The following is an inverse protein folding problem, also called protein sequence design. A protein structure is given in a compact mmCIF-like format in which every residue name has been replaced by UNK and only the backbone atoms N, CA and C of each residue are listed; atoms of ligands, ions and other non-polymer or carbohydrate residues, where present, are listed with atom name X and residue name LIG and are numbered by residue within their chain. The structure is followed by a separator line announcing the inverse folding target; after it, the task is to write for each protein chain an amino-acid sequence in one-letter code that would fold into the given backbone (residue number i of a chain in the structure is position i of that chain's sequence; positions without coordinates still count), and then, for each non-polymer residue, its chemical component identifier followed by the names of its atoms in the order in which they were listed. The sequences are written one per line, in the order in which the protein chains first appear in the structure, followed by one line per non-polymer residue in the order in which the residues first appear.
data_IF_301790041519
#
_entry.id   IF_301790041519
#
_cell.length_a   1.000
_cell.length_b   1.000
_cell.length_c   1.000
_cell.angle_alpha   90.00
_cell.angle_beta   90.00
_cell.angle_gamma   90.00
#
_symmetry.space_group_name_H-M   'P 1'
#
loop_
_entity.id
_entity.type
_entity.pdbx_description
1 polymer ?
#
# COMPACT_ATOMS: atom_id res chain seq x y z
N UNK A 1 -6.27 17.31 15.78
CA UNK A 1 -5.34 16.11 16.65
C UNK A 1 -5.87 14.90 16.43
N UNK A 2 -6.75 14.73 17.56
CA UNK A 2 -7.06 13.45 18.26
C UNK A 2 -8.41 12.88 17.45
N UNK A 3 -9.45 13.64 16.88
CA UNK A 3 -10.36 13.23 15.87
C UNK A 3 -9.68 12.86 14.69
N UNK A 4 -8.60 13.43 13.97
CA UNK A 4 -7.88 13.06 12.42
C UNK A 4 -7.56 11.73 12.64
N UNK A 5 -7.13 11.15 13.93
CA UNK A 5 -6.14 10.31 14.48
C UNK A 5 -7.59 8.90 14.36
N UNK A 6 -8.17 9.01 15.60
CA UNK A 6 -9.51 8.44 15.68
C UNK A 6 -9.93 7.80 14.24
N UNK A 7 -10.43 8.77 13.25
CA UNK A 7 -10.94 8.62 11.78
C UNK A 7 -10.31 8.21 10.96
N UNK A 8 -8.73 8.39 11.19
CA UNK A 8 -7.39 7.69 10.46
C UNK A 8 -7.34 6.16 10.67
N UNK A 9 -7.33 6.09 12.10
CA UNK A 9 -7.86 4.48 12.44
C UNK A 9 -8.89 3.56 11.64
N UNK A 10 -9.98 4.23 12.07
CA UNK A 10 -11.21 3.64 12.00
C UNK A 10 -11.28 3.45 10.52
N UNK A 11 -10.54 4.12 9.59
CA UNK A 11 -11.17 3.87 8.11
C UNK A 11 -10.04 2.90 7.86
N UNK A 12 -8.81 2.16 8.62
CA UNK A 12 -7.60 1.19 8.54
C UNK A 12 -8.83 0.07 8.46
N UNK A 13 -9.27 0.21 10.07
CA UNK A 13 -10.20 -0.60 10.55
C UNK A 13 -11.07 -1.14 9.76
N UNK A 14 -11.89 -0.55 9.33
CA UNK A 14 -13.07 -0.61 8.43
C UNK A 14 -12.16 -1.68 7.16
N UNK A 15 -11.29 -1.91 6.59
CA UNK A 15 -10.44 -2.89 5.67
C UNK A 15 -10.34 -3.87 6.58
N UNK A 16 -10.50 -4.20 7.51
CA UNK A 16 -10.18 -5.48 8.08
C UNK A 16 -11.44 -6.53 8.07
N UNK A 17 -11.86 -7.44 7.02
CA UNK A 17 -13.01 -8.10 6.37
C UNK A 17 -12.51 -9.44 7.77
N UNK A 18 -12.02 -9.47 8.15
CA UNK A 18 -11.24 -10.87 8.81
C UNK A 18 -11.29 -11.13 10.15
N UNK A 19 -11.29 -10.01 10.67
CA UNK A 19 -12.33 -9.56 12.52
C UNK A 19 -10.59 -10.01 12.78
N UNK A 20 -10.23 -9.60 14.29
CA UNK A 20 -9.01 -9.04 14.67
C UNK A 20 -8.35 -7.66 14.71
N UNK A 21 -7.22 -7.62 15.16
CA UNK A 21 -6.75 -5.98 15.04
C UNK A 21 -5.98 -6.23 13.94
N UNK A 22 -5.91 -4.98 13.42
CA UNK A 22 -5.40 -4.54 12.10
C UNK A 22 -3.92 -4.52 12.82
N UNK A 23 -2.73 -5.39 11.66
CA UNK A 23 -1.38 -5.38 12.16
C UNK A 23 -0.73 -3.85 11.27
N UNK A 24 0.21 -3.66 12.10
CA UNK A 24 1.50 -2.52 11.94
C UNK A 24 2.39 -2.62 10.92
N UNK A 25 3.14 -2.10 10.76
CA UNK A 25 4.58 -2.20 10.01
C UNK A 25 5.67 -2.90 10.89
N UNK A 26 5.23 -2.79 12.63
CA UNK A 26 6.41 -3.65 13.05
C UNK A 26 5.69 -5.23 13.18
N UNK A 27 4.73 -5.37 13.27
CA UNK A 27 3.76 -6.73 13.09
C UNK A 27 4.64 -7.74 11.79
N UNK A 28 4.70 -6.82 10.80
CA UNK A 28 5.17 -7.16 9.25
C UNK A 28 6.65 -7.46 9.15
N UNK A 29 7.47 -6.96 10.25
CA UNK A 29 8.82 -6.64 10.32
C UNK A 29 8.85 -8.14 11.16
N UNK A 30 8.23 -8.24 12.19
CA UNK A 30 8.31 -9.48 13.13
C UNK A 30 8.36 -10.52 12.49
N UNK A 31 7.27 -10.63 11.60
CA UNK A 31 6.94 -11.94 10.88
C UNK A 31 7.66 -12.09 9.78
N UNK A 32 8.88 -11.06 9.29
CA UNK A 32 9.72 -11.41 8.22
C UNK A 32 8.83 -10.96 7.06
N UNK A 33 7.73 -10.36 6.80
CA UNK A 33 7.21 -10.48 5.44
C UNK A 33 7.65 -9.08 4.93
N UNK A 34 8.34 -8.58 5.32
CA UNK A 34 9.22 -7.47 4.92
C UNK A 34 10.91 -6.91 6.03
N UNK A 35 11.88 -6.70 5.20
CA UNK A 35 12.78 -6.45 6.80
C UNK A 35 12.86 -4.77 6.71
N UNK A 36 13.91 -4.79 7.64
CA UNK A 36 13.90 -3.12 8.56
C UNK A 36 14.19 -2.34 6.70
N UNK A 37 15.26 -2.43 5.84
CA UNK A 37 15.90 -1.67 5.04
C UNK A 37 14.46 -1.44 4.34
N UNK A 38 13.53 -2.69 3.88
CA UNK A 38 12.67 -2.45 2.92
C UNK A 38 11.38 -1.63 3.48
N UNK A 39 10.86 -1.69 4.85
CA UNK A 39 10.18 -1.19 5.75
C UNK A 39 9.96 0.32 5.97
N UNK A 40 11.42 0.20 6.08
CA UNK A 40 12.30 1.95 6.26
C UNK A 40 11.69 3.03 4.91
N UNK A 41 12.27 2.23 3.75
CA UNK A 41 12.05 2.62 2.48
C UNK A 41 10.12 2.66 2.55
N UNK A 42 9.30 1.52 2.14
CA UNK A 42 7.96 2.05 2.07
C UNK A 42 7.02 2.91 2.64
N UNK A 43 7.72 3.11 4.42
CA UNK A 43 7.20 4.01 5.20
C UNK A 43 7.80 5.06 4.54
N UNK A 44 8.66 5.82 4.20
CA UNK A 44 9.46 7.21 3.92
C UNK A 44 8.63 7.44 2.55
N UNK A 45 8.57 6.32 2.02
CA UNK A 45 7.82 6.79 0.38
C UNK A 45 6.19 6.91 0.50
N UNK A 46 5.75 6.71 1.60
CA UNK A 46 3.89 6.52 1.55
C UNK A 46 3.95 7.93 2.92
N UNK A 47 4.86 8.70 3.27
CA UNK A 47 4.95 9.70 3.90
C UNK A 47 5.15 10.71 2.97
N UNK A 48 5.72 10.47 1.72
CA UNK A 48 5.56 11.54 0.72
C UNK A 48 4.01 11.39 -0.14
N UNK A 49 3.36 10.61 0.56
CA UNK A 49 1.73 10.35 -0.21
C UNK A 49 1.95 9.73 -1.55
N UNK A 50 2.54 8.38 -1.60
CA UNK A 50 2.83 7.70 -2.55
C UNK A 50 1.30 6.80 -2.63
N UNK A 51 0.97 7.07 -4.54
CA UNK A 51 -0.26 5.92 -4.14
C UNK A 51 -0.12 4.40 -4.24
N UNK A 52 -0.43 3.40 -3.98
CA UNK A 52 -0.29 2.64 -3.49
C UNK A 52 -1.41 1.30 -4.32
N UNK A 53 -0.36 0.32 -4.28
CA UNK A 53 -1.13 -0.87 -5.10
C UNK A 53 -0.42 -2.16 -4.71
N UNK A 54 -1.52 -3.24 -4.44
CA UNK A 54 -0.76 -4.61 -3.71
C UNK A 54 -1.33 -5.93 -4.14
N UNK A 55 -0.35 -6.85 -5.18
CA UNK A 55 -0.44 -8.03 -5.67
C UNK A 55 -0.58 -8.98 -4.88
N UNK A 56 -1.45 -10.38 -5.27
CA UNK A 56 -1.32 -11.34 -4.66
C UNK A 56 -2.37 -12.51 -6.00
N UNK A 57 -1.93 -12.96 -6.02
CA UNK A 57 -3.17 -14.30 -6.50
C UNK A 57 -3.76 -14.89 -5.04
N UNK A 58 -2.82 -15.64 -4.21
CA UNK A 58 -3.93 -16.79 -3.42
C UNK A 58 -4.77 -15.68 -2.77
N UNK A 59 -5.99 -15.88 -1.87
CA UNK A 59 -6.71 -15.03 -1.22
C UNK A 59 -5.91 -15.45 0.59
N UNK A 60 -5.83 -14.61 1.00
CA UNK A 60 -5.32 -14.83 2.76
C UNK A 60 -3.69 -14.29 2.41
N UNK A 61 -3.29 -14.05 1.09
CA UNK A 61 -1.94 -13.66 1.26
C UNK A 61 -1.70 -12.53 2.23
N UNK A 62 -2.04 -11.68 2.36
CA UNK A 62 -1.86 -11.02 3.34
C UNK A 62 -1.69 -9.02 2.74
N UNK A 63 -2.83 -9.33 1.57
CA UNK A 63 -3.16 -7.60 0.80
C UNK A 63 -2.85 -6.72 1.64
N UNK A 64 -4.22 -6.84 2.25
CA UNK A 64 -4.97 -5.93 3.02
C UNK A 64 -4.33 -5.36 4.21
N UNK A 65 -3.28 -6.14 5.01
CA UNK A 65 -3.15 -6.17 5.75
C UNK A 65 -1.96 -5.47 5.84
N UNK A 66 -0.66 -5.90 4.26
CA UNK A 66 0.51 -4.96 3.90
C UNK A 66 -0.11 -3.27 3.66
N UNK A 67 -1.10 -3.09 2.87
CA UNK A 67 -1.34 -2.08 2.57
C UNK A 67 -1.81 -1.04 3.26
N UNK A 68 -2.95 -1.80 4.59
CA UNK A 68 -3.45 -0.81 5.58
C UNK A 68 -2.30 -0.44 7.08
N UNK A 69 -1.10 -1.35 6.85
CA UNK A 69 -0.27 -1.20 7.85
C UNK A 69 0.79 -0.11 6.79
N UNK A 70 0.69 -0.12 5.66
CA UNK A 70 1.40 1.44 4.85
C UNK A 70 0.99 2.81 4.64
N UNK A 71 -0.31 2.39 4.72
CA UNK A 71 -1.15 3.88 4.68
C UNK A 71 -1.05 4.35 5.89
N UNK A 72 -0.64 3.59 7.21
CA UNK A 72 -0.58 4.29 8.65
C UNK A 72 0.30 5.42 8.41
N UNK A 73 0.98 5.36 7.31
CA UNK A 73 2.62 5.98 7.33
C UNK A 73 2.21 7.38 6.23
N UNK A 74 0.81 7.60 5.94
CA UNK A 74 0.67 8.88 5.27
C UNK A 74 0.55 10.15 5.71
N UNK A 75 1.06 10.98 5.03
CA UNK A 75 0.73 12.49 5.48
C UNK A 75 -0.12 12.91 6.81
N UNK A 76 0.00 13.68 7.92
CA UNK A 76 -0.74 13.83 8.70
C UNK A 76 -1.91 14.38 8.49
N UNK A 77 -2.35 14.97 7.20
CA UNK A 77 -3.49 15.79 7.15
C UNK A 77 -4.31 15.11 6.12
N UNK A 78 -3.34 14.08 5.28
CA UNK A 78 -4.35 12.81 4.61
C UNK A 78 -5.67 11.98 5.28
N UNK A 79 -6.44 12.58 5.17
CA UNK A 79 -7.76 11.64 5.10
C UNK A 79 -7.99 10.28 4.45
N UNK A 80 -8.54 9.11 4.67
CA UNK A 80 -8.84 8.01 3.85
C UNK A 80 -10.34 7.70 3.77
N UNK A 81 -10.28 7.36 2.09
CA UNK A 81 -11.98 7.03 2.30
C UNK A 81 -12.14 6.47 1.21
N UNK A 82 -12.81 5.35 1.69
CA UNK A 82 -13.27 4.21 0.52
C UNK A 82 -14.06 4.78 -0.31
N UNK A 83 -14.02 3.70 -1.48
CA UNK A 83 -14.76 4.02 -2.68
C UNK A 83 -15.86 3.10 -2.15
N UNK A 84 -16.84 3.31 -1.73
CA UNK A 84 -17.91 2.16 -1.80
C UNK A 84 -19.21 2.34 -2.70
N UNK A 85 -19.03 3.63 -3.57
CA UNK A 85 -20.19 3.61 -3.87
C UNK A 85 -19.62 4.67 -5.39
N UNK A 86 -20.36 4.60 -6.63
CA UNK A 86 -20.04 5.72 -7.43
C UNK A 86 -20.37 7.28 -7.41
N UNK A 87 -20.86 7.36 -6.43
CA UNK A 87 -20.85 8.99 -5.44
C UNK A 87 -19.89 9.33 -4.93
N UNK A 88 -18.88 8.29 -4.13
CA UNK A 88 -17.39 8.56 -3.83
C UNK A 88 -16.89 9.16 -5.22
N UNK A 89 -16.38 8.22 -6.07
CA UNK A 89 -16.20 8.65 -7.38
C UNK A 89 -16.04 9.75 -8.07
N UNK A 90 -17.67 10.01 -8.19
CA UNK A 90 -18.13 11.71 -8.67
C UNK A 90 -17.71 12.46 -7.29
N UNK A 91 -17.53 12.11 -6.27
CA UNK A 91 -17.13 13.21 -5.48
C UNK A 91 -15.42 13.91 -5.40
N UNK A 92 -14.78 12.72 -5.94
CA UNK A 92 -13.52 12.54 -5.98
C UNK A 92 -12.80 12.97 -7.20
N UNK A 93 -13.81 13.24 -8.30
CA UNK A 93 -13.41 13.78 -9.67
C UNK A 93 -13.55 15.23 -9.55
N UNK A 94 -14.78 15.64 -9.11
CA UNK A 94 -14.78 17.14 -8.34
C UNK A 94 -13.85 17.45 -7.62
N UNK A 95 -13.00 16.87 -6.56
CA UNK A 95 -12.29 17.23 -5.59
C UNK A 95 -11.45 18.07 -6.05
N UNK A 96 -11.19 19.56 -5.79
CA UNK A 96 -10.37 20.76 -6.25
C UNK A 96 -8.79 20.16 -5.24
N UNK A 97 -8.52 19.50 -4.39
CA UNK A 97 -7.39 19.50 -3.31
C UNK A 97 -6.54 18.02 -3.52
N UNK A 98 -6.40 17.92 -4.84
CA UNK A 98 -5.42 16.54 -5.06
C UNK A 98 -4.06 16.78 -3.78
N UNK A 99 -4.06 15.08 -2.99
CA UNK A 99 -3.22 15.32 -2.52
C UNK A 99 -3.85 15.11 -0.82
N UNK A 100 -4.94 15.62 -0.63
CA UNK A 100 -5.81 15.69 0.54
C UNK A 100 -6.51 14.24 1.35
N UNK A 101 -6.35 13.75 -0.08
CA UNK A 101 -7.57 12.24 0.30
C UNK A 101 -6.52 11.29 0.11
N UNK A 102 -6.50 9.82 0.20
CA UNK A 102 -6.46 8.64 -0.26
C UNK A 102 -7.83 8.07 -0.59
N UNK A 103 -7.52 7.97 -1.75
CA UNK A 103 -8.99 6.93 -1.89
C UNK A 103 -8.77 5.73 -2.02
N UNK A 104 -9.41 4.71 -1.29
CA UNK A 104 -9.10 3.41 -1.16
C UNK A 104 -10.27 2.59 -1.86
N UNK A 105 -9.96 1.52 -2.60
CA UNK A 105 -10.84 0.43 -2.89
C UNK A 105 -10.34 -0.66 -2.29
N UNK A 106 -10.87 -1.89 -1.98
CA UNK A 106 -10.40 -2.82 -1.14
C UNK A 106 -9.83 -3.35 -2.05
N UNK A 107 -10.45 -4.07 -3.23
CA UNK A 107 -9.71 -4.94 -4.12
C UNK A 107 -10.23 -4.27 -5.46
N UNK A 108 -9.86 -4.49 -6.60
CA UNK A 108 -10.25 -4.79 -7.94
C UNK A 108 -10.70 -6.35 -8.11
N UNK A 109 -11.94 -6.43 -8.08
CA UNK A 109 -12.29 -7.69 -8.44
C UNK A 109 -13.82 -7.40 -8.96
N UNK A 110 -14.07 -8.61 -9.38
CA UNK A 110 -15.34 -8.66 -9.79
C UNK A 110 -16.20 -9.56 -8.80
N UNK A 111 -16.74 -8.87 -7.72
CA UNK A 111 -17.90 -8.84 -6.95
C UNK A 111 -18.67 -7.66 -6.18
N UNK A 112 -19.79 -8.13 -5.57
CA UNK A 112 -20.58 -7.39 -4.96
C UNK A 112 -20.30 -7.34 -2.90
N UNK A 113 -18.98 -6.82 -2.96
CA UNK A 113 -18.39 -6.86 -1.56
C UNK A 113 -18.02 -5.03 -1.78
N UNK A 114 -18.20 -5.07 -0.34
CA UNK A 114 -17.70 -2.79 -0.02
C UNK A 114 -16.44 -3.01 -0.69
N UNK A 115 -16.72 -1.66 -1.89
CA UNK A 115 -15.53 -0.73 -2.09
C UNK A 115 -14.74 -2.03 -2.78
N UNK A 116 -15.26 -3.30 -3.79
CA UNK A 116 -15.13 -3.61 -4.79
C UNK A 116 -15.28 -2.92 -5.82
N UNK A 117 -14.18 -2.41 -7.17
CA UNK A 117 -14.73 -1.77 -8.09
C UNK A 117 -13.87 -2.96 -9.51
N UNK A 118 -15.03 -2.82 -10.44
CA UNK A 118 -14.74 -3.27 -11.55
C UNK A 118 -14.93 -2.45 -13.21
N UNK A 119 -14.85 -3.20 -14.07
CA UNK A 119 -14.84 -2.43 -15.13
C UNK A 119 -14.78 -0.78 -15.16
N UNK A 120 -15.49 -0.37 -15.54
CA UNK A 120 -15.96 1.33 -15.31
C UNK A 120 -15.64 2.28 -13.76
N UNK A 121 -15.72 1.61 -13.08
CA UNK A 121 -15.51 2.38 -11.65
C UNK A 121 -14.01 1.82 -11.46
N UNK A 122 -13.43 0.93 -11.78
CA UNK A 122 -11.99 0.71 -11.86
C UNK A 122 -11.19 1.58 -12.70
N UNK A 123 -11.69 1.72 -13.87
CA UNK A 123 -11.23 2.57 -14.85
C UNK A 123 -11.32 4.10 -14.46
N UNK A 124 -12.41 4.79 -13.62
CA UNK A 124 -12.48 6.21 -13.19
C UNK A 124 -11.51 5.98 -12.03
N UNK A 125 -11.21 4.74 -11.31
CA UNK A 125 -10.85 5.08 -9.94
C UNK A 125 -9.20 5.54 -10.06
N UNK A 126 -8.59 4.79 -11.01
CA UNK A 126 -7.30 4.86 -11.44
C UNK A 126 -7.32 6.30 -12.37
N UNK A 127 -7.92 6.38 -12.97
CA UNK A 127 -8.05 8.11 -13.61
C UNK A 127 -8.00 9.40 -12.85
N UNK A 128 -8.19 9.03 -11.33
CA UNK A 128 -7.88 9.80 -10.28
C UNK A 128 -6.28 10.38 -10.26
N UNK A 129 -5.67 9.20 -10.34
CA UNK A 129 -3.92 9.28 -10.53
C UNK A 129 -3.43 10.77 -11.40
N UNK A 130 -4.06 10.93 -12.60
CA UNK A 130 -4.29 11.79 -13.36
C UNK A 130 -4.70 13.23 -12.91
N UNK A 131 -5.01 12.94 -11.71
CA UNK A 131 -5.14 14.29 -10.90
C UNK A 131 -4.97 14.89 -9.34
N UNK A 132 -3.53 13.82 -9.90
CA UNK A 132 -2.89 14.01 -8.54
C UNK A 132 -3.42 13.56 -7.00
N UNK A 133 -4.61 13.06 -7.25
CA UNK A 133 -5.18 12.34 -6.04
C UNK A 133 -3.99 11.00 -5.53
N UNK A 134 -4.00 10.72 -4.28
CA UNK A 134 -3.80 9.09 -4.04
C UNK A 134 -4.65 8.56 -4.41
N UNK A 135 -4.03 7.04 -4.39
CA UNK A 135 -4.71 6.22 -4.18
C UNK A 135 -4.62 4.86 -3.68
N UNK A 136 -5.39 4.19 -3.02
CA UNK A 136 -4.92 2.63 -2.64
C UNK A 136 -5.72 1.35 -3.10
N UNK A 137 -5.19 0.36 -3.08
CA UNK A 137 -5.90 -0.82 -4.02
C UNK A 137 -5.36 -2.16 -3.93
N UNK A 138 -6.12 -3.25 -3.77
CA UNK A 138 -5.41 -4.62 -3.77
C UNK A 138 -5.83 -5.10 -4.91
N UNK A 139 -5.52 -6.16 -5.37
CA UNK A 139 -5.76 -7.47 -6.71
C UNK A 139 -5.42 -8.23 -6.61
N UNK A 140 -5.66 -9.52 -7.59
CA UNK A 140 -5.30 -10.69 -7.49
C UNK A 140 -4.50 -10.93 -8.89
N UNK A 141 -3.00 -10.44 -8.41
CA UNK A 141 -2.12 -10.30 -9.50
C UNK A 141 -0.33 -10.49 -8.86
N UNK A 142 0.08 -11.46 -9.47
CA UNK A 142 1.32 -12.06 -8.56
C UNK A 142 2.81 -10.78 -9.33
N UNK A 143 2.42 -10.61 -10.74
CA UNK A 143 3.16 -9.66 -11.48
C UNK A 143 2.89 -8.27 -11.87
N UNK A 144 3.59 -7.87 -12.35
CA UNK A 144 3.41 -6.28 -12.91
C UNK A 144 2.53 -6.62 -14.37
N UNK A 145 2.94 -7.70 -14.65
CA UNK A 145 2.33 -8.11 -16.51
C UNK A 145 1.09 -8.32 -16.01
N UNK A 146 0.75 -9.07 -14.87
CA UNK A 146 -0.85 -9.95 -14.58
C UNK A 146 -1.71 -9.08 -14.17
N UNK A 147 -0.94 -7.94 -13.37
CA UNK A 147 -1.51 -6.07 -13.42
C UNK A 147 -2.38 -5.30 -14.31
N UNK A 148 -0.94 -5.66 -15.38
CA UNK A 148 -1.18 -4.88 -16.44
C UNK A 148 -2.34 -5.18 -17.90
N UNK A 149 -2.45 -6.09 -17.14
CA UNK A 149 -3.68 -7.74 -17.98
C UNK A 149 -4.76 -7.21 -17.65
N UNK A 150 -5.18 -7.27 -16.26
CA UNK A 150 -6.09 -7.27 -15.18
C UNK A 150 -6.55 -6.00 -15.29
N UNK A 151 -6.26 -4.78 -15.62
CA UNK A 151 -6.45 -3.13 -15.20
C UNK A 151 -6.60 -2.77 -16.81
N UNK A 152 -5.57 -3.04 -17.29
CA UNK A 152 -5.81 -2.32 -18.93
C UNK A 152 -6.69 -2.98 -19.99
N UNK A 153 -6.49 -4.35 -19.80
CA UNK A 153 -7.10 -5.17 -20.89
C UNK A 153 -8.60 -5.84 -19.94
N UNK A 154 -8.54 -6.08 -19.16
CA UNK A 154 -9.74 -6.51 -18.20
C UNK A 154 -10.70 -5.55 -17.88
N UNK A 155 -10.35 -4.28 -17.39
CA UNK A 155 -10.80 -2.83 -16.71
C UNK A 155 -11.05 -1.95 -17.74
N UNK A 156 -10.10 -1.81 -19.02
CA UNK A 156 -10.19 -0.25 -19.92
C UNK A 156 -9.28 0.37 -19.35
N UNK A 157 -8.38 0.29 -17.51
CA UNK A 157 -7.61 1.71 -17.29
C UNK A 157 -6.82 1.88 -18.29
N UNK A 158 -6.32 3.35 -18.35
CA UNK A 158 -5.09 3.63 -19.30
C UNK A 158 -3.81 3.19 -18.41
N UNK A 159 -3.12 2.81 -19.58
CA UNK A 159 -1.53 2.24 -19.08
C UNK A 159 -0.79 3.55 -17.89
N UNK A 160 -1.31 5.05 -18.65
CA UNK A 160 -0.43 6.18 -18.02
C UNK A 160 -1.12 6.21 -16.68
N UNK A 161 -2.68 6.03 -16.20
CA UNK A 161 -3.22 6.17 -15.16
C UNK A 161 -2.45 4.99 -13.94
N UNK A 162 -1.93 3.92 -14.88
CA UNK A 162 -1.34 2.54 -13.97
C UNK A 162 -0.14 3.16 -13.86
N UNK A 163 0.99 3.85 -14.60
CA UNK A 163 2.43 3.99 -14.39
C UNK A 163 1.81 5.07 -13.39
N UNK A 164 1.20 5.77 -13.13
CA UNK A 164 0.75 7.34 -12.06
C UNK A 164 0.98 6.04 -10.28
N UNK A 165 0.78 5.09 -10.33
CA UNK A 165 0.87 4.61 -9.33
C UNK A 165 2.36 4.46 -8.64
N UNK A 166 2.71 5.08 -7.87
CA UNK A 166 4.08 5.42 -7.27
C UNK A 166 4.58 3.95 -6.88
N UNK A 167 3.64 3.57 -6.33
CA UNK A 167 4.56 1.94 -5.54
C UNK A 167 3.17 0.66 -5.97
N UNK A 168 4.38 -0.24 -6.97
CA UNK A 168 3.74 -1.71 -6.87
C UNK A 168 4.05 -3.02 -6.12
N UNK A 169 3.77 -3.49 -4.93
CA UNK A 169 4.15 -4.52 -4.18
C UNK A 169 3.62 -5.75 -4.61
N UNK A 170 4.27 -6.94 -4.66
CA UNK A 170 3.85 -8.02 -4.81
C UNK A 170 4.34 -9.06 -3.83
N UNK A 171 2.88 -9.62 -3.16
CA UNK A 171 3.14 -10.70 -2.25
C UNK A 171 3.12 -12.34 -2.70
N UNK A 172 4.23 -12.81 -1.74
CA UNK A 172 4.36 -14.09 -2.30
C UNK A 172 3.66 -15.09 -0.59
N UNK A 173 3.16 -15.90 -0.43
CA UNK A 173 3.34 -17.24 0.49
C UNK A 173 4.14 -17.77 0.10
N UNK A 174 4.81 -18.29 0.96
CA UNK A 174 6.28 -19.23 1.57
C UNK A 174 6.06 -20.45 2.04
N UNK A 175 6.13 -21.65 1.30
CA UNK A 175 5.62 -22.56 1.68
C UNK A 175 6.97 -23.60 2.03
N UNK A 176 8.06 -22.80 2.46
CA UNK A 176 9.32 -23.96 2.33
C UNK A 176 9.20 -24.00 3.79
N UNK A 177 8.83 -23.87 5.48
CA UNK A 177 8.29 -24.24 6.11
C UNK A 177 6.94 -25.15 6.42
N UNK A 178 6.93 -26.22 6.37
CA UNK A 178 5.90 -27.15 6.45
C UNK A 178 4.64 -27.00 7.75
N UNK A 179 5.32 -26.04 8.67
CA UNK A 179 4.62 -26.28 9.99
C UNK A 179 4.11 -24.30 9.85
N UNK A 180 4.49 -23.24 8.99
CA UNK A 180 4.33 -22.25 9.13
C UNK A 180 4.49 -21.77 7.71
N UNK A 181 3.14 -21.06 7.37
CA UNK A 181 3.27 -20.35 6.02
C UNK A 181 3.37 -18.92 6.22
N UNK A 182 4.65 -18.45 5.79
CA UNK A 182 4.99 -16.91 5.86
C UNK A 182 4.92 -16.45 4.64
N UNK A 183 4.69 -15.31 4.84
CA UNK A 183 4.18 -14.37 3.80
C UNK A 183 5.09 -13.06 3.54
N UNK A 184 6.00 -12.91 2.42
CA UNK A 184 6.72 -12.33 1.89
C UNK A 184 6.55 -11.20 0.79
N UNK A 185 6.81 -9.98 1.14
CA UNK A 185 6.68 -8.98 0.14
C UNK A 185 8.19 -9.21 -1.27
N UNK A 186 7.67 -9.83 -2.42
CA UNK A 186 8.60 -10.76 -3.47
C UNK A 186 8.79 -9.72 -4.25
N UNK A 187 8.14 -8.38 -4.32
CA UNK A 187 9.11 -7.22 -5.69
C UNK A 187 7.99 -6.00 -5.04
N UNK A 188 9.28 -5.24 -5.42
CA UNK A 188 8.56 -3.46 -5.11
C UNK A 188 8.89 -3.06 -6.73
N UNK A 189 7.90 -2.52 -6.89
CA UNK A 189 8.20 -1.68 -8.31
C UNK A 189 7.76 0.02 -7.82
N UNK A 190 8.42 0.74 -8.15
CA UNK A 190 8.42 2.62 -7.74
C UNK A 190 8.23 2.87 -9.42
N UNK A 191 7.68 3.39 -9.36
CA UNK A 191 7.29 4.54 -10.84
C UNK A 191 7.46 6.01 -10.58
N UNK A 192 7.99 6.52 -11.36
CA UNK A 192 8.23 8.14 -11.86
C UNK A 192 7.02 8.55 -12.36
N UNK A 193 5.88 7.81 -12.92
CA UNK A 193 5.24 8.45 -13.78
C UNK A 193 5.38 8.09 -15.19
N UNK A 194 6.58 7.48 -15.47
CA UNK A 194 6.80 7.22 -16.80
C UNK A 194 6.81 5.50 -16.99
N UNK A 195 7.71 5.21 -16.15
CA UNK A 195 8.13 3.79 -16.18
C UNK A 195 8.45 3.15 -14.86
N UNK A 196 7.68 1.80 -14.90
CA UNK A 196 7.74 1.28 -13.75
C UNK A 196 9.42 0.21 -13.54
N UNK A 197 10.28 0.83 -12.34
CA UNK A 197 11.97 0.29 -11.88
C UNK A 197 11.37 -0.90 -10.76
N UNK A 198 11.98 -2.25 -10.93
CA UNK A 198 12.05 -3.00 -9.70
C UNK A 198 13.15 -2.23 -8.81
N UNK A 199 12.60 -2.71 -7.20
CA UNK A 199 13.77 -1.51 -6.57
C UNK A 199 14.08 -2.52 -5.62
N UNK A 200 13.38 -3.29 -5.22
CA UNK A 200 13.62 -4.44 -4.29
C UNK A 200 13.12 -5.87 -5.01
N UNK A 201 13.30 -6.79 -4.45
CA UNK A 201 13.00 -7.98 -5.01
C UNK A 201 13.98 -9.20 -3.45
N UNK A 202 12.59 -9.75 -2.87
CA UNK A 202 12.92 -11.73 -2.12
C UNK A 202 13.06 -12.56 -3.38
N UNK A 203 14.74 -12.87 -2.57
CA UNK A 203 15.01 -14.23 -3.09
C UNK A 203 14.69 -14.78 -2.28
N UNK A 204 14.73 -16.01 -3.07
CA UNK A 204 13.79 -17.69 -2.25
C UNK A 204 15.04 -18.05 -1.49
N UNK A 205 15.61 -17.36 -1.49
CA UNK A 205 17.05 -17.76 -0.15
C UNK A 205 16.79 -17.17 1.25
N UNK A 206 16.02 -16.06 1.24
CA UNK A 206 15.28 -15.71 2.55
C UNK A 206 15.98 -14.02 2.59
N UNK A 207 16.58 -13.81 1.59
CA UNK A 207 16.71 -12.25 1.87
C UNK A 207 16.10 -11.55 0.58
N UNK A 208 15.96 -10.23 1.18
CA UNK A 208 15.57 -9.17 0.49
C UNK A 208 16.59 -8.03 0.39
N UNK A 209 16.79 -8.03 -1.70
CA UNK A 209 17.72 -7.36 -2.02
C UNK A 209 17.11 -6.17 -2.83
N UNK A 210 18.09 -5.24 -2.25
CA UNK A 210 17.68 -3.91 -2.83
C UNK A 210 18.65 -4.06 -4.51
N UNK A 211 17.79 -3.47 -5.75
CA UNK A 211 18.28 -2.88 -6.67
C UNK A 211 19.38 -2.31 -7.09
N UNK A 212 20.18 -2.28 -7.89
CA UNK A 212 21.21 -0.62 -7.99
C UNK A 212 20.16 0.30 -9.08
N UNK A 213 19.20 -0.12 -8.55
CA UNK A 213 18.73 1.69 -9.04
C UNK A 213 18.21 2.45 -8.21
N UNK A 214 18.26 4.08 -8.54
CA UNK A 214 18.10 4.71 -7.68
C UNK A 214 16.82 5.02 -7.51
N UNK A 215 16.28 5.36 -6.42
CA UNK A 215 14.57 6.47 -5.72
C UNK A 215 14.41 7.23 -6.09
N UNK A 216 13.67 7.58 -6.75
CA UNK A 216 12.61 9.08 -7.43
C UNK A 216 11.87 9.45 -6.17
N UNK A 217 11.64 8.10 -4.92
CA UNK A 217 10.64 8.49 -4.10
C UNK A 217 11.08 9.10 -2.44
N UNK A 218 12.43 8.42 -2.32
CA UNK A 218 12.95 8.21 -1.30
C UNK A 218 14.68 8.47 -1.39
N UNK A 219 15.23 9.60 -0.83
CA UNK A 219 16.63 9.39 -0.22
C UNK A 219 16.94 8.86 0.42
N UNK A 220 18.38 8.14 0.88
CA UNK A 220 19.10 7.11 1.38
C UNK A 220 18.96 7.73 2.56
N UNK A 221 19.15 9.34 3.00
CA UNK A 221 18.86 10.01 4.20
C UNK A 221 17.45 9.68 5.11
N UNK A 222 16.58 9.56 4.30
CA UNK A 222 15.04 9.30 4.75
C UNK A 222 14.52 8.41 4.69
N UNK A 223 15.46 7.05 4.31
CA UNK A 223 15.21 6.10 4.38
C UNK A 223 16.13 5.34 5.82
N UNK A 224 17.65 6.04 6.35
CA UNK A 224 17.78 6.19 7.62
C UNK A 224 17.15 6.98 8.37
N UNK A 225 16.39 7.66 8.25
CA UNK A 225 15.84 8.33 9.26
C UNK A 225 14.37 7.51 9.62
N UNK A 226 13.68 6.82 8.81
CA UNK A 226 12.57 5.96 8.85
C UNK A 226 13.04 4.49 9.79
N UNK A 227 14.49 4.10 9.21
CA UNK A 227 15.09 3.15 9.88
C UNK A 227 15.26 2.99 11.15
N UNK A 228 15.27 4.21 11.54
CA UNK A 228 16.07 4.44 13.10
C UNK A 228 14.58 4.84 13.77
N UNK A 229 13.64 5.27 13.25
CA UNK A 229 12.16 5.29 14.14
C UNK A 229 11.58 3.83 14.13
N UNK A 230 12.03 3.35 12.81
CA UNK A 230 11.10 1.78 13.13
C UNK A 230 11.94 1.24 14.46
N UNK A 231 13.08 1.01 14.40
CA UNK A 231 13.87 0.48 15.39
C UNK A 231 13.69 0.87 16.82
N UNK A 232 13.25 2.36 16.73
CA UNK A 232 12.96 2.82 17.98
C UNK A 232 11.30 2.45 18.44
N UNK A 233 10.63 2.00 17.75
CA UNK A 233 8.97 1.55 17.98
C UNK A 233 9.33 0.05 17.96
N UNK A 234 9.83 -0.37 17.14
CA UNK A 234 10.45 -2.05 17.60
C UNK A 234 10.79 -2.76 19.13
N UNK A 235 11.78 -1.30 19.71
CA UNK A 235 12.60 -1.42 21.08
C UNK A 235 11.40 -1.11 22.18
N UNK A 236 10.81 0.05 21.87
CA UNK A 236 9.56 0.20 22.57
C UNK A 236 8.58 -0.71 22.77
N UNK A 237 8.12 -1.82 21.63
CA UNK A 237 6.94 -2.66 21.63
C UNK A 237 5.76 -1.59 21.46
N UNK A 238 6.07 -1.04 20.82
CA UNK A 238 4.67 -0.08 19.95
C UNK A 238 4.24 -1.17 18.66
N UNK A 239 3.15 -1.76 18.99
CA UNK A 239 2.80 -2.44 17.76
C UNK A 239 1.21 -1.99 17.02
N UNK A 240 0.37 -1.47 17.94
CA UNK A 240 -0.79 -0.92 17.79
C UNK A 240 -0.59 0.27 16.67
N UNK A 241 -2.01 0.17 15.34
CA UNK A 241 -1.60 0.81 14.29
C UNK A 241 -2.05 2.46 15.02
N UNK A 242 -2.49 2.58 15.60
CA UNK A 242 -3.11 3.46 16.51
C UNK A 242 -1.44 4.38 17.29
N UNK A 243 -0.82 3.29 17.97
CA UNK A 243 0.16 3.19 18.96
C UNK A 243 1.43 4.46 17.83
N UNK A 244 1.63 3.48 16.52
CA UNK A 244 2.33 3.58 15.65
C UNK A 244 1.85 4.86 15.27
N UNK A 245 1.39 5.52 14.79
CA UNK A 245 0.38 6.98 14.32
C UNK A 245 0.51 8.14 15.02
N UNK A 246 -0.07 7.73 16.31
CA UNK A 246 0.06 8.79 17.35
C UNK A 246 1.69 9.70 17.86
N UNK A 247 2.99 8.36 17.76
CA UNK A 247 4.37 8.47 17.40
C UNK A 247 4.85 9.26 16.37
N UNK A 248 3.96 8.62 15.48
CA UNK A 248 4.22 9.46 13.91
C UNK A 248 3.75 10.76 13.83
N UNK A 249 2.81 11.52 14.12
CA UNK A 249 2.31 12.37 14.62
C UNK A 249 3.50 13.53 15.17
N UNK A 250 3.99 13.07 16.26
CA UNK A 250 4.99 13.78 16.97
C UNK A 250 6.08 14.29 16.33
N UNK A 251 6.81 13.54 15.22
CA UNK A 251 8.23 13.85 14.37
C UNK A 251 7.38 14.89 13.66
#
# INVERSE_FOLDING_TARGET
MALALTEHVHALDACNQRGGRMLSLIDLLDAGTVDLPLAAYLAAAMRHGASLLVGARPGGAGKTAVMCALLNFLPNETAIRAVGSRAVLDMAEADPYPGATCYLAHEIGDGLYYAYLWGEEAHDFFALTARGHMIATNLHADTLAETRDQLCLGNGVVPEHLTAVALKLYLRVDHSDRLAFKRRVSHVYESDGAEDRLIWRWDRRGAFERQAVESCLVSPEEGDTYRKFLTSLRRRDVRYIEDVRRVLLEI
#
